data_IF_328343691004
#
_entry.id   IF_328343691004
#
_cell.length_a   1.000
_cell.length_b   1.000
_cell.length_c   1.000
_cell.angle_alpha   90.00
_cell.angle_beta   90.00
_cell.angle_gamma   90.00
#
_symmetry.space_group_name_H-M   'P 1'
#
loop_
_entity.id
_entity.type
_entity.pdbx_description
1 polymer ?
#
# COMPACT_ATOMS: atom_id res chain seq x y z
N UNK A 1 -13.31 8.19 -6.22
CA UNK A 1 -14.06 8.40 -7.59
C UNK A 1 -13.15 9.67 -8.46
N UNK A 2 -13.08 10.47 -7.59
CA UNK A 2 -12.24 11.76 -8.34
C UNK A 2 -10.88 11.89 -8.79
N UNK A 3 -10.11 11.50 -8.25
CA UNK A 3 -8.66 11.34 -8.68
C UNK A 3 -8.48 10.80 -9.85
N UNK A 4 -9.11 9.38 -10.58
CA UNK A 4 -8.77 8.77 -11.04
C UNK A 4 -9.36 9.42 -12.24
N UNK A 5 -10.06 10.19 -12.89
CA UNK A 5 -10.93 11.01 -13.28
C UNK A 5 -9.92 11.97 -13.88
N UNK A 6 -8.93 12.92 -12.92
CA UNK A 6 -8.62 14.24 -13.48
C UNK A 6 -7.07 13.83 -13.18
N UNK A 7 -6.35 13.12 -12.84
CA UNK A 7 -5.08 12.53 -13.19
C UNK A 7 -4.77 12.02 -14.86
N UNK A 8 -5.01 12.73 -15.43
CA UNK A 8 -4.45 12.62 -16.64
C UNK A 8 -2.92 12.55 -17.03
N UNK A 9 -2.05 12.84 -15.99
CA UNK A 9 -1.13 13.50 -16.42
C UNK A 9 -0.50 12.30 -14.76
N UNK A 10 1.11 12.67 -15.42
CA UNK A 10 1.97 12.01 -14.22
C UNK A 10 2.00 12.62 -13.22
N UNK A 11 2.57 12.36 -11.94
CA UNK A 11 2.99 13.34 -10.51
C UNK A 11 4.15 13.97 -10.59
N UNK A 12 4.39 15.44 -10.71
CA UNK A 12 5.54 16.20 -9.58
C UNK A 12 5.05 16.72 -8.86
N UNK A 13 5.67 15.53 -7.56
CA UNK A 13 5.62 16.05 -6.28
C UNK A 13 7.00 16.55 -5.02
N UNK A 14 6.79 17.64 -4.99
CA UNK A 14 8.09 17.84 -4.10
C UNK A 14 7.69 19.14 -3.54
N UNK A 15 8.77 19.50 -1.97
CA UNK A 15 8.81 20.74 -1.08
C UNK A 15 9.33 21.98 -2.21
N UNK A 16 8.76 23.18 -1.98
CA UNK A 16 9.17 24.27 -2.32
C UNK A 16 10.12 24.50 -1.49
N UNK A 17 11.27 25.18 -2.12
CA UNK A 17 12.23 25.54 -1.34
C UNK A 17 12.07 26.67 -0.26
N UNK A 18 11.23 27.10 -0.62
CA UNK A 18 10.70 27.76 1.05
C UNK A 18 10.11 27.55 2.21
N UNK A 19 9.42 26.16 1.96
CA UNK A 19 8.49 25.55 3.09
C UNK A 19 9.04 24.76 3.58
N UNK A 20 10.82 24.46 2.50
CA UNK A 20 11.79 23.85 3.29
C UNK A 20 12.81 24.19 4.24
N UNK A 21 13.13 25.83 3.64
CA UNK A 21 13.66 27.15 4.52
C UNK A 21 12.86 27.31 6.04
N UNK A 22 11.49 26.98 5.71
CA UNK A 22 10.54 27.06 7.12
C UNK A 22 10.94 25.89 7.99
N UNK A 23 10.56 25.12 7.73
CA UNK A 23 10.74 23.86 8.36
C UNK A 23 12.10 23.66 9.17
N UNK A 24 13.21 24.17 8.56
CA UNK A 24 14.39 24.39 9.21
C UNK A 24 14.80 25.18 9.78
N UNK A 25 14.12 26.48 9.83
CA UNK A 25 13.80 27.45 11.10
C UNK A 25 13.09 27.25 12.34
N UNK A 26 12.22 26.35 11.88
CA UNK A 26 10.91 26.30 12.86
C UNK A 26 10.69 24.61 12.83
N UNK A 27 11.84 24.13 13.15
CA UNK A 27 11.94 22.41 12.93
C UNK A 27 10.40 21.98 13.95
N UNK A 28 9.61 20.85 13.63
CA UNK A 28 8.43 20.48 13.74
C UNK A 28 9.52 19.72 14.96
N UNK A 29 8.76 18.59 16.11
CA UNK A 29 8.65 17.66 16.92
C UNK A 29 9.29 16.83 16.13
N UNK A 30 10.15 15.73 16.47
CA UNK A 30 10.47 14.71 16.18
C UNK A 30 10.54 13.80 17.39
N UNK A 31 10.17 12.52 17.24
CA UNK A 31 10.19 11.28 18.31
C UNK A 31 11.68 10.74 18.49
N UNK A 32 11.94 10.26 19.35
CA UNK A 32 13.53 9.74 19.47
C UNK A 32 13.78 8.72 18.78
N UNK A 33 14.24 8.02 18.35
CA UNK A 33 14.27 6.65 18.27
C UNK A 33 15.26 5.88 19.37
N UNK A 34 14.88 4.71 19.72
CA UNK A 34 15.73 3.76 20.50
C UNK A 34 16.17 2.67 19.74
N UNK A 35 17.86 2.11 19.93
CA UNK A 35 18.03 1.32 19.35
C UNK A 35 17.72 -0.05 20.13
N UNK A 36 16.79 -0.47 20.94
CA UNK A 36 16.14 -1.05 21.55
C UNK A 36 14.55 -1.62 21.12
N UNK A 37 14.15 -0.09 20.50
CA UNK A 37 12.76 -0.18 19.78
C UNK A 37 12.32 -1.76 19.24
N UNK A 38 11.22 -2.30 19.38
CA UNK A 38 10.82 -3.55 19.18
C UNK A 38 10.05 -3.23 18.03
N UNK A 39 9.62 -2.00 17.43
CA UNK A 39 8.67 -1.74 16.30
C UNK A 39 9.48 -2.25 15.27
N UNK A 40 8.46 -3.32 14.43
CA UNK A 40 9.10 -3.73 13.17
C UNK A 40 7.37 -3.51 12.23
N UNK A 41 7.55 -4.03 10.87
CA UNK A 41 6.75 -4.35 10.11
C UNK A 41 6.68 -5.86 9.77
N UNK A 42 5.41 -6.16 9.89
CA UNK A 42 5.29 -7.90 9.69
C UNK A 42 4.64 -7.77 8.02
N UNK A 43 5.31 -8.70 7.14
CA UNK A 43 4.51 -9.06 6.57
C UNK A 43 4.76 -10.51 5.61
N UNK A 44 3.89 -11.06 5.26
CA UNK A 44 3.59 -12.43 4.22
C UNK A 44 5.03 -12.98 4.16
N UNK A 45 5.31 -13.89 3.82
CA UNK A 45 6.73 -14.98 3.36
C UNK A 45 6.05 -15.40 2.18
N UNK A 46 5.21 -15.48 1.99
CA UNK A 46 4.68 -16.14 0.83
C UNK A 46 3.49 -16.00 0.45
N UNK A 47 2.49 -16.63 -0.64
CA UNK A 47 0.81 -16.62 -0.71
C UNK A 47 0.64 -15.21 -1.07
N UNK A 48 0.89 -14.04 -1.04
CA UNK A 48 0.79 -12.65 -1.12
C UNK A 48 0.68 -12.02 -2.70
N UNK A 49 0.32 -11.01 -3.23
CA UNK A 49 0.44 -10.84 -4.45
C UNK A 49 1.98 -10.68 -4.76
N UNK A 50 2.88 -10.32 -4.35
CA UNK A 50 3.93 -10.12 -5.33
C UNK A 50 4.68 -11.28 -5.01
N UNK A 51 4.56 -12.64 -4.29
CA UNK A 51 5.30 -14.09 -4.21
C UNK A 51 4.12 -14.21 -5.76
N UNK A 52 3.03 -14.33 -6.14
CA UNK A 52 2.21 -14.95 -7.38
C UNK A 52 2.37 -13.97 -8.38
N UNK A 53 3.12 -12.97 -8.41
CA UNK A 53 2.57 -12.29 -9.86
C UNK A 53 3.05 -12.28 -10.89
N UNK A 54 2.51 -12.48 -12.02
CA UNK A 54 2.96 -12.80 -13.64
C UNK A 54 2.57 -11.22 -14.22
N UNK A 55 3.20 -11.13 -15.27
CA UNK A 55 3.03 -9.77 -15.79
C UNK A 55 3.49 -10.46 -17.65
N UNK A 56 3.49 -9.38 -18.45
CA UNK A 56 3.84 -9.44 -19.88
C UNK A 56 3.27 -8.41 -20.28
N UNK A 57 4.09 -7.95 -21.89
CA UNK A 57 3.74 -6.74 -22.22
C UNK A 57 2.92 -6.98 -23.55
N UNK A 58 1.85 -6.09 -24.02
CA UNK A 58 0.82 -6.60 -25.26
C UNK A 58 1.99 -5.75 -26.48
N UNK A 59 2.15 -6.92 -27.28
CA UNK A 59 2.74 -6.52 -28.48
C UNK A 59 1.40 -6.18 -29.64
N UNK A 60 0.21 -6.55 -30.04
CA UNK A 60 -0.73 -6.41 -30.81
C UNK A 60 -1.95 -5.99 -30.10
N UNK A 61 -2.24 -4.44 -30.72
CA UNK A 61 -4.28 -4.27 -29.83
C UNK A 61 -4.70 -5.31 -29.88
N UNK A 62 -5.37 -5.29 -28.38
CA UNK A 62 -6.60 -6.32 -28.87
C UNK A 62 -7.55 -6.29 -28.00
N UNK A 63 -8.83 -7.23 -27.14
CA UNK A 63 -9.93 -7.34 -26.18
C UNK A 63 -9.43 -8.70 -25.35
N UNK A 64 -9.44 -8.26 -24.17
CA UNK A 64 -9.17 -9.14 -23.00
C UNK A 64 -10.65 -9.59 -22.50
N UNK A 65 -10.67 -11.06 -21.69
CA UNK A 65 -11.54 -11.23 -20.84
C UNK A 65 -11.07 -11.76 -19.52
N UNK A 66 -11.33 -11.84 -18.47
CA UNK A 66 -11.08 -12.59 -17.78
C UNK A 66 -11.65 -13.23 -17.21
N UNK A 67 -11.57 -14.67 -17.26
CA UNK A 67 -12.07 -16.34 -17.33
C UNK A 67 -12.02 -16.78 -16.02
N UNK A 68 -13.11 -17.19 -15.23
CA UNK A 68 -12.70 -18.73 -13.89
C UNK A 68 -13.36 -19.84 -14.42
N UNK A 69 -11.86 -20.65 -14.80
CA UNK A 69 -12.43 -22.38 -15.24
C UNK A 69 -12.32 -23.07 -13.41
N UNK A 70 -13.33 -23.83 -13.38
CA UNK A 70 -13.55 -24.56 -11.91
C UNK A 70 -13.23 -25.85 -12.02
N UNK A 71 -12.71 -26.85 -11.22
CA UNK A 71 -12.37 -28.03 -11.20
C UNK A 71 -13.38 -28.86 -11.83
N UNK A 72 -14.58 -28.61 -12.45
CA UNK A 72 -15.22 -29.15 -13.47
C UNK A 72 -15.43 -28.84 -14.69
N UNK A 73 -14.56 -27.84 -15.23
CA UNK A 73 -14.45 -27.50 -16.18
C UNK A 73 -15.46 -26.63 -16.91
N UNK A 74 -16.06 -26.09 -16.05
CA UNK A 74 -17.13 -24.78 -16.11
C UNK A 74 -16.49 -23.53 -16.22
N UNK A 75 -16.96 -22.77 -16.91
CA UNK A 75 -16.09 -21.34 -17.51
C UNK A 75 -16.69 -19.96 -17.10
N UNK A 76 -16.87 -19.41 -16.18
CA UNK A 76 -17.51 -18.13 -15.72
C UNK A 76 -16.57 -16.78 -16.03
N UNK A 77 -17.34 -16.02 -16.63
CA UNK A 77 -16.51 -14.67 -16.60
C UNK A 77 -16.61 -13.87 -16.01
N UNK A 78 -15.82 -13.62 -15.28
CA UNK A 78 -15.34 -12.80 -14.01
C UNK A 78 -15.66 -10.98 -14.75
N UNK A 79 -14.99 -11.05 -15.92
CA UNK A 79 -14.89 -9.39 -16.71
C UNK A 79 -15.48 -9.49 -18.06
N UNK A 80 -16.39 -8.52 -18.28
CA UNK A 80 -16.82 -8.76 -19.83
C UNK A 80 -15.93 -8.53 -20.39
N UNK A 81 -15.77 -8.06 -22.02
CA UNK A 81 -14.70 -7.83 -22.77
C UNK A 81 -14.53 -5.98 -22.38
N UNK A 82 -12.85 -6.03 -22.94
CA UNK A 82 -12.10 -4.80 -22.49
C UNK A 82 -11.03 -4.73 -23.24
N UNK A 83 -10.56 -2.88 -23.97
CA UNK A 83 -9.02 -3.04 -24.88
C UNK A 83 -7.86 -3.28 -23.96
N UNK A 84 -6.83 -3.58 -24.66
CA UNK A 84 -5.65 -3.53 -24.46
C UNK A 84 -4.67 -3.02 -25.88
N UNK A 85 -3.93 -2.26 -25.16
CA UNK A 85 -3.23 -1.07 -26.34
C UNK A 85 -1.76 -1.58 -26.89
N UNK A 86 -1.67 -1.65 -27.87
CA UNK A 86 0.09 -2.14 -28.18
C UNK A 86 0.83 -1.29 -27.40
N UNK A 87 1.80 -2.01 -26.48
CA UNK A 87 2.78 -1.82 -25.80
C UNK A 87 2.46 -1.94 -23.92
N UNK A 88 0.82 -2.08 -23.86
CA UNK A 88 0.87 -1.73 -22.78
C UNK A 88 0.96 -2.96 -22.05
N UNK A 89 1.30 -2.65 -20.84
CA UNK A 89 1.40 -4.11 -19.81
C UNK A 89 0.67 -4.24 -18.55
N UNK A 90 -0.18 -5.87 -18.63
CA UNK A 90 -0.86 -6.51 -17.74
C UNK A 90 -0.03 -7.35 -16.83
N UNK A 91 -0.32 -7.32 -15.59
CA UNK A 91 0.06 -8.39 -14.95
C UNK A 91 -1.21 -8.89 -13.52
N UNK A 92 -1.12 -9.95 -13.52
CA UNK A 92 -1.90 -10.77 -12.42
C UNK A 92 -1.32 -11.46 -10.62
N UNK A 93 -2.45 -11.19 -10.07
CA UNK A 93 -1.52 -11.32 -8.84
C UNK A 93 -2.84 -12.32 -7.93
N UNK A 94 -2.33 -13.14 -7.26
CA UNK A 94 -3.82 -13.75 -6.09
C UNK A 94 -2.80 -13.24 -4.96
N UNK A 95 -3.42 -13.01 -3.64
CA UNK A 95 -3.26 -13.32 -2.46
C UNK A 95 -3.81 -14.67 -1.51
N UNK A 96 -3.19 -15.60 -1.27
CA UNK A 96 -4.35 -16.43 -0.92
C UNK A 96 -4.54 -16.39 0.31
N UNK A 97 -5.66 -16.57 0.67
CA UNK A 97 -6.72 -16.56 1.87
C UNK A 97 -6.41 -17.47 3.02
N UNK A 98 -5.67 -18.94 2.63
CA UNK A 98 -4.94 -19.64 3.62
C UNK A 98 -3.77 -19.11 4.40
N UNK A 99 -3.07 -18.39 3.10
CA UNK A 99 -1.56 -17.98 3.68
C UNK A 99 -1.19 -17.03 4.64
N UNK A 100 -2.64 -15.96 3.78
CA UNK A 100 -3.24 -14.57 4.84
C UNK A 100 -3.70 -14.75 6.36
N UNK A 101 -4.50 -15.75 6.16
CA UNK A 101 -5.20 -16.51 7.44
C UNK A 101 -3.95 -16.30 8.81
N UNK A 102 -3.01 -17.73 7.89
CA UNK A 102 -1.82 -18.31 8.81
C UNK A 102 -1.07 -17.06 9.13
N UNK A 103 0.01 -15.97 8.64
CA UNK A 103 0.36 -15.37 8.47
C UNK A 103 -0.04 -14.04 9.70
N UNK A 104 -1.23 -13.86 9.47
CA UNK A 104 -2.16 -12.93 10.99
C UNK A 104 -1.92 -13.55 12.28
N UNK A 105 -2.97 -15.25 12.21
CA UNK A 105 -2.23 -15.77 13.40
C UNK A 105 -0.97 -15.51 13.75
N UNK A 106 -0.15 -15.76 12.97
CA UNK A 106 1.76 -15.75 13.48
C UNK A 106 1.88 -14.16 13.77
N UNK A 107 1.50 -13.65 13.57
CA UNK A 107 1.69 -11.78 13.54
C UNK A 107 1.02 -11.58 14.93
N UNK A 108 -0.29 -12.04 14.84
CA UNK A 108 -0.95 -12.14 17.02
C UNK A 108 -0.11 -12.34 17.96
N UNK A 109 0.03 -13.67 17.68
CA UNK A 109 1.27 -14.45 18.42
C UNK A 109 2.36 -13.47 18.88
N UNK A 110 3.06 -13.31 17.83
CA UNK A 110 4.61 -12.76 17.97
C UNK A 110 4.68 -11.38 18.73
N UNK A 111 3.01 -10.70 18.28
CA UNK A 111 3.13 -8.95 18.81
C UNK A 111 2.78 -9.59 20.41
N UNK A 112 2.13 -10.48 20.94
CA UNK A 112 1.94 -10.65 22.11
C UNK A 112 2.66 -11.19 22.85
N UNK A 113 3.79 -12.20 22.46
CA UNK A 113 5.28 -12.50 22.81
C UNK A 113 6.38 -11.20 22.93
N UNK A 114 6.12 -10.32 22.02
CA UNK A 114 6.89 -9.15 22.48
C UNK A 114 6.33 -7.83 23.13
N UNK A 115 5.14 -8.35 23.80
CA UNK A 115 4.60 -7.27 24.55
C UNK A 115 4.57 -6.11 24.00
N UNK A 116 4.19 -6.22 22.10
CA UNK A 116 3.89 -4.42 20.95
C UNK A 116 2.75 -4.98 21.51
N UNK A 117 2.23 -3.47 20.43
CA UNK A 117 0.81 -3.53 19.84
C UNK A 117 1.04 -4.19 18.69
N UNK A 118 -0.18 -4.69 18.27
CA UNK A 118 -0.55 -5.37 17.12
C UNK A 118 -1.11 -3.74 16.25
N UNK A 119 -0.46 -3.88 15.09
CA UNK A 119 -1.21 -2.74 14.23
C UNK A 119 -1.59 -3.22 12.45
N UNK A 120 -2.61 -2.57 12.15
CA UNK A 120 -2.65 -3.13 10.73
C UNK A 120 -3.06 -1.70 9.90
N UNK A 121 -2.10 -1.57 8.47
CA UNK A 121 -1.74 -0.46 7.98
C UNK A 121 -2.20 -1.05 6.60
N UNK A 122 -3.71 -0.71 6.23
CA UNK A 122 -4.14 -0.83 4.71
C UNK A 122 -4.57 0.73 4.27
N UNK A 123 -5.14 0.42 2.52
CA UNK A 123 -5.71 1.92 1.92
C UNK A 123 -6.87 1.76 1.44
N UNK A 124 -7.85 0.34 2.57
CA UNK A 124 -9.37 -0.10 2.29
C UNK A 124 -10.12 1.20 1.53
N UNK A 125 -10.19 2.60 1.90
CA UNK A 125 -10.96 3.18 0.90
C UNK A 125 -10.22 3.54 -0.72
N UNK A 126 -9.15 3.51 -1.26
CA UNK A 126 -8.73 3.53 -2.49
C UNK A 126 -8.71 2.32 -2.56
N UNK A 127 -8.46 0.81 -2.22
CA UNK A 127 -8.35 0.02 -2.56
C UNK A 127 -9.57 -0.55 -1.78
N UNK A 128 -10.79 -0.27 -2.53
CA UNK A 128 -12.68 -0.64 -2.44
C UNK A 128 -12.71 -1.95 -2.22
N UNK A 129 -12.12 -2.58 -2.94
CA UNK A 129 -12.21 -4.05 -2.68
C UNK A 129 -11.32 -5.19 -2.32
N UNK A 130 -9.92 -5.02 -2.56
CA UNK A 130 -8.91 -6.07 -1.89
C UNK A 130 -8.42 -5.67 -0.61
N UNK A 131 -8.51 -4.81 -0.14
CA UNK A 131 -8.27 -4.08 1.15
C UNK A 131 -9.50 -4.26 2.56
N UNK A 132 -10.52 -4.09 2.07
CA UNK A 132 -12.11 -4.00 3.15
C UNK A 132 -11.43 -5.81 3.33
N UNK A 133 -11.30 -6.90 2.31
CA UNK A 133 -11.20 -8.25 2.26
C UNK A 133 -10.08 -8.17 3.46
N UNK A 134 -8.81 -8.08 2.96
CA UNK A 134 -7.87 -7.90 3.59
C UNK A 134 -8.06 -8.01 5.47
N UNK A 135 -8.88 -6.79 5.55
CA UNK A 135 -9.08 -6.42 6.62
C UNK A 135 -10.06 -7.46 7.42
N UNK A 136 -11.07 -7.42 6.54
CA UNK A 136 -12.48 -8.75 6.87
C UNK A 136 -11.22 -9.67 7.59
N UNK A 137 -10.43 -10.65 7.17
CA UNK A 137 -9.80 -11.71 7.54
C UNK A 137 -9.09 -11.25 8.55
N UNK A 138 -8.52 -10.33 9.14
CA UNK A 138 -7.73 -9.55 10.43
C UNK A 138 -8.53 -9.04 11.53
N UNK A 139 -10.37 -8.60 11.34
CA UNK A 139 -11.24 -9.02 12.16
C UNK A 139 -11.29 -10.42 12.30
N UNK A 140 -12.20 -10.92 11.56
CA UNK A 140 -12.05 -12.91 12.18
C UNK A 140 -11.08 -13.64 12.69
N UNK A 141 -9.98 -13.14 12.34
CA UNK A 141 -8.39 -14.06 12.94
C UNK A 141 -8.35 -13.43 14.34
N UNK A 142 -8.73 -12.06 14.70
CA UNK A 142 -8.23 -11.85 15.89
C UNK A 142 -9.67 -11.93 16.78
N UNK A 143 -10.80 -11.87 16.34
CA UNK A 143 -12.09 -12.22 17.28
C UNK A 143 -12.33 -13.56 16.67
N UNK A 144 -11.57 -14.57 16.63
CA UNK A 144 -12.07 -15.82 15.68
C UNK A 144 -12.78 -16.62 16.94
N UNK A 145 -12.64 -16.75 18.14
CA UNK A 145 -13.37 -17.19 19.46
C UNK A 145 -14.53 -16.71 19.58
N UNK A 146 -15.18 -15.72 19.30
CA UNK A 146 -16.24 -14.94 19.14
C UNK A 146 -17.00 -15.25 17.90
N UNK A 147 -16.65 -15.04 16.86
CA UNK A 147 -17.03 -15.34 15.64
C UNK A 147 -17.62 -16.71 15.38
N UNK A 148 -16.94 -17.71 15.84
CA UNK A 148 -17.33 -19.07 16.16
C UNK A 148 -18.54 -19.70 16.88
N UNK A 149 -18.18 -18.70 18.10
CA UNK A 149 -19.21 -18.90 19.21
C UNK A 149 -20.78 -18.91 18.70
N UNK A 150 -20.83 -17.28 18.09
CA UNK A 150 -21.82 -16.85 17.73
C UNK A 150 -22.18 -16.48 16.33
N UNK A 151 -21.73 -17.70 15.65
CA UNK A 151 -22.04 -17.56 13.87
C UNK A 151 -23.30 -17.34 13.31
N UNK A 152 -24.75 -17.91 14.24
CA UNK A 152 -25.89 -18.03 14.03
C UNK A 152 -26.79 -16.59 14.23
N UNK A 153 -26.22 -16.23 15.40
CA UNK A 153 -26.25 -14.45 15.63
C UNK A 153 -25.89 -13.40 14.93
N UNK A 154 -24.72 -13.60 14.55
CA UNK A 154 -23.96 -12.78 13.51
C UNK A 154 -24.51 -13.06 11.95
N UNK A 155 -24.54 -14.21 11.70
CA UNK A 155 -25.40 -14.43 10.39
C UNK A 155 -26.81 -13.49 10.32
N UNK A 156 -27.84 -13.65 11.24
CA UNK A 156 -29.05 -12.93 11.57
C UNK A 156 -29.08 -11.62 11.94
N UNK A 157 -27.69 -10.88 12.68
CA UNK A 157 -27.43 -9.69 12.13
C UNK A 157 -26.89 -9.46 10.94
N UNK A 158 -26.61 -9.96 10.05
CA UNK A 158 -25.75 -9.70 9.04
C UNK A 158 -24.32 -8.80 9.06
N UNK A 159 -23.81 -9.57 10.09
CA UNK A 159 -22.56 -8.75 10.20
C UNK A 159 -21.41 -9.05 9.42
N UNK A 160 -20.81 -7.80 9.11
CA UNK A 160 -19.21 -8.06 7.61
C UNK A 160 -18.56 -7.46 8.51
N UNK A 161 -17.25 -8.27 8.57
CA UNK A 161 -15.97 -8.33 9.30
C UNK A 161 -15.31 -7.38 8.19
N UNK A 162 -15.43 -7.28 7.11
CA UNK A 162 -15.14 -6.23 5.41
C UNK A 162 -15.00 -5.08 6.23
N UNK A 163 -16.16 -4.95 7.14
CA UNK A 163 -16.73 -3.09 7.38
C UNK A 163 -16.01 -2.93 8.91
N UNK A 164 -15.03 -3.74 9.22
CA UNK A 164 -14.14 -3.55 10.48
C UNK A 164 -15.24 -4.23 11.79
N UNK A 165 -14.90 -4.44 13.04
CA UNK A 165 -15.13 -4.60 14.39
C UNK A 165 -16.42 -3.61 14.98
N UNK A 166 -16.17 -2.69 14.48
CA UNK A 166 -17.41 -1.45 14.64
C UNK A 166 -18.73 -1.79 13.98
N UNK A 167 -18.92 -2.95 12.89
CA UNK A 167 -20.31 -3.45 12.60
C UNK A 167 -20.49 -4.35 13.24
N UNK A 168 -19.41 -5.12 14.28
CA UNK A 168 -20.27 -5.87 15.30
C UNK A 168 -21.21 -5.33 16.20
N UNK A 169 -19.95 -4.33 17.05
CA UNK A 169 -20.38 -3.41 18.22
C UNK A 169 -21.32 -2.89 17.93
N UNK A 170 -21.73 -2.21 16.46
CA UNK A 170 -22.98 -1.66 16.42
C UNK A 170 -24.09 -2.28 16.45
N UNK A 171 -24.17 -3.44 15.42
CA UNK A 171 -25.34 -4.36 15.76
C UNK A 171 -25.85 -5.13 16.58
N UNK A 172 -24.81 -5.78 17.59
CA UNK A 172 -25.27 -6.07 18.88
C UNK A 172 -26.11 -5.02 20.16
N UNK A 173 -26.20 -4.18 19.89
CA UNK A 173 -27.20 -3.35 20.42
C UNK A 173 -28.28 -3.28 19.89
N UNK A 174 -28.44 -4.02 19.09
CA UNK A 174 -30.45 -4.39 18.74
C UNK A 174 -30.18 -5.64 19.40
N UNK A 175 -29.79 -6.45 20.08
CA UNK A 175 -29.98 -7.89 20.74
C UNK A 175 -30.68 -7.35 22.16
N UNK A 176 -31.01 -8.44 22.52
CA UNK A 176 -31.38 -8.84 24.34
C UNK A 176 -30.60 -8.22 24.72
N UNK A 177 -31.10 -8.03 26.07
CA UNK A 177 -29.24 -7.27 27.24
C UNK A 177 -28.84 -8.58 27.39
N UNK A 178 -28.98 -9.85 27.65
CA UNK A 178 -28.47 -10.96 27.90
C UNK A 178 -27.66 -11.41 26.71
N UNK A 179 -28.04 -11.34 25.60
CA UNK A 179 -27.66 -12.11 24.58
C UNK A 179 -26.38 -11.03 24.26
N UNK A 180 -26.66 -9.71 24.36
CA UNK A 180 -25.59 -8.65 24.64
C UNK A 180 -24.76 -8.64 25.24
N UNK A 181 -24.93 -8.88 26.31
CA UNK A 181 -24.38 -9.25 28.02
C UNK A 181 -22.92 -9.71 27.77
N UNK A 182 -23.60 -11.42 26.95
CA UNK A 182 -22.66 -12.37 26.98
C UNK A 182 -21.66 -12.18 25.79
N UNK A 183 -22.30 -11.59 24.42
CA UNK A 183 -21.13 -11.32 23.09
C UNK A 183 -19.97 -10.61 23.92
N UNK A 184 -20.70 -9.50 24.75
CA UNK A 184 -19.68 -8.36 25.23
C UNK A 184 -18.88 -9.05 26.15
N UNK A 185 -19.11 -9.80 26.99
CA UNK A 185 -18.28 -10.77 28.04
C UNK A 185 -17.22 -11.07 26.93
N UNK A 186 -17.29 -11.91 25.79
CA UNK A 186 -16.74 -12.38 25.07
C UNK A 186 -16.00 -12.08 24.17
N UNK A 187 -16.27 -10.57 23.90
CA UNK A 187 -14.94 -10.16 23.54
C UNK A 187 -14.26 -9.16 24.36
N UNK A 188 -14.33 -8.84 25.61
CA UNK A 188 -13.28 -9.16 26.88
C UNK A 188 -12.23 -9.71 27.15
N UNK A 189 -13.37 -11.00 26.53
CA UNK A 189 -12.13 -12.75 27.23
C UNK A 189 -10.90 -12.28 25.72
N UNK A 190 -11.59 -12.59 24.89
CA UNK A 190 -10.62 -12.31 23.69
C UNK A 190 -9.51 -10.78 23.56
N UNK A 191 -9.84 -9.67 23.84
CA UNK A 191 -8.82 -8.90 24.71
C UNK A 191 -8.00 -8.76 25.59
N UNK A 192 -8.45 -9.75 26.87
CA UNK A 192 -7.50 -10.32 27.72
C UNK A 192 -6.41 -11.10 27.49
N UNK A 193 -6.69 -12.22 26.38
CA UNK A 193 -6.30 -13.11 25.56
C UNK A 193 -5.55 -12.82 24.46
N UNK A 194 -5.56 -11.59 23.81
CA UNK A 194 -4.85 -11.23 22.49
C UNK A 194 -3.52 -10.20 22.89
N UNK A 195 -2.71 -10.04 22.32
CA UNK A 195 -2.26 -8.60 21.93
C UNK A 195 -2.69 -7.12 22.19
N UNK A 196 -2.40 -6.35 23.24
CA UNK A 196 -3.12 -4.90 22.88
C UNK A 196 -2.87 -4.70 21.35
N UNK A 197 -4.10 -3.95 20.87
CA UNK A 197 -4.42 -3.21 19.85
C UNK A 197 -4.02 -2.13 19.56
N UNK A 198 -3.68 -1.39 18.12
CA UNK A 198 -3.15 0.39 18.50
C UNK A 198 -4.84 0.65 18.70
N UNK A 199 -5.22 2.34 18.96
CA UNK A 199 -5.85 2.89 19.27
C UNK A 199 -5.50 4.06 17.85
N UNK A 200 -7.41 3.79 17.73
CA UNK A 200 -7.83 5.21 16.91
C UNK A 200 -8.39 6.46 17.99
N UNK A 201 -8.72 6.05 18.84
CA UNK A 201 -9.43 6.80 19.97
C UNK A 201 -9.48 5.84 21.33
N UNK A 202 -8.40 6.65 22.10
CA UNK A 202 -8.19 5.71 23.61
C UNK A 202 -9.43 5.93 24.31
N UNK A 203 -9.78 7.38 24.85
CA UNK A 203 -10.57 8.03 25.06
C UNK A 203 -12.13 7.16 24.87
N UNK A 204 -12.36 6.86 23.98
CA UNK A 204 -13.50 6.03 23.43
C UNK A 204 -13.61 4.80 22.83
N UNK A 205 -12.09 4.14 23.47
CA UNK A 205 -12.19 2.88 23.03
C UNK A 205 -12.31 2.31 21.57
N UNK A 206 -11.66 3.69 20.83
CA UNK A 206 -11.90 3.31 19.09
C UNK A 206 -10.45 2.22 18.97
N UNK A 207 -10.10 1.03 18.38
CA UNK A 207 -9.18 0.67 18.35
C UNK A 207 -9.24 0.98 16.65
N UNK A 208 -7.75 0.09 16.40
CA UNK A 208 -7.22 0.07 14.73
C UNK A 208 -8.22 -1.10 13.93
N UNK A 209 -9.13 -1.85 14.59
CA UNK A 209 -9.70 -2.72 13.79
C UNK A 209 -11.34 -2.41 13.87
N UNK A 210 -11.64 -1.47 14.02
CA UNK A 210 -13.35 -0.87 14.62
C UNK A 210 -13.26 -0.52 12.94
N UNK A 211 -12.77 -0.18 12.34
CA UNK A 211 -13.30 0.85 10.82
C UNK A 211 -11.93 0.99 10.04
N UNK A 212 -12.26 0.38 8.87
CA UNK A 212 -11.29 -0.07 7.83
C UNK A 212 -10.33 1.01 7.17
N UNK A 213 -11.26 2.16 7.28
CA UNK A 213 -10.40 3.80 7.25
C UNK A 213 -9.99 4.15 7.18
N UNK A 214 -10.07 3.96 9.12
CA UNK A 214 -9.17 5.02 10.29
C UNK A 214 -7.74 4.90 9.94
N UNK A 215 -7.20 3.83 9.40
CA UNK A 215 -6.03 3.72 9.53
C UNK A 215 -5.23 3.45 8.56
N UNK A 216 -5.18 4.93 7.57
CA UNK A 216 -4.63 4.20 6.33
C UNK A 216 -3.02 4.67 5.87
N UNK A 217 -2.45 3.41 5.47
CA UNK A 217 -1.14 3.22 5.46
C UNK A 217 -0.12 4.74 5.10
N UNK A 218 -0.55 4.86 4.37
CA UNK A 218 0.25 6.05 3.50
C UNK A 218 0.44 7.49 4.96
N UNK A 219 -0.62 7.58 5.31
CA UNK A 219 -0.27 8.79 6.26
C UNK A 219 0.01 8.40 8.28
N UNK A 220 -0.69 6.35 8.22
CA UNK A 220 -0.62 6.38 9.55
C UNK A 220 1.10 5.87 9.97
N UNK A 221 1.55 4.88 8.63
CA UNK A 221 3.05 5.02 8.68
C UNK A 221 4.15 6.01 9.14
N UNK A 222 3.97 6.80 8.21
CA UNK A 222 5.24 8.02 8.32
C UNK A 222 4.59 8.23 10.16
N UNK A 223 3.54 8.64 10.50
CA UNK A 223 2.82 9.13 11.68
C UNK A 223 3.89 8.58 12.80
N UNK A 224 3.74 6.85 12.49
CA UNK A 224 3.84 5.98 13.60
C UNK A 224 5.38 6.03 13.46
N UNK A 225 6.52 6.53 12.55
CA UNK A 225 7.69 6.31 12.46
C UNK A 225 8.09 8.09 12.83
N UNK A 226 7.10 9.06 12.49
CA UNK A 226 7.84 10.37 13.37
C UNK A 226 8.12 10.36 14.57
N UNK A 227 6.61 9.33 15.20
CA UNK A 227 6.50 9.46 16.86
C UNK A 227 7.52 8.48 17.66
N UNK A 228 8.78 7.86 17.21
CA UNK A 228 9.74 7.54 18.20
C UNK A 228 9.13 5.58 17.99
N UNK A 229 8.98 5.16 16.10
CA UNK A 229 8.09 4.22 16.29
C UNK A 229 6.78 3.60 16.72
N UNK A 230 6.31 4.21 17.45
CA UNK A 230 5.21 4.17 18.27
C UNK A 230 3.81 4.66 17.58
N UNK A 231 2.90 3.91 18.62
CA UNK A 231 1.23 3.98 18.08
C UNK A 231 0.66 4.27 19.75
N UNK A 232 -0.59 4.58 19.55
CA UNK A 232 -1.28 5.06 20.86
C UNK A 232 -2.06 3.53 21.58
N UNK A 233 -1.56 3.21 22.94
CA UNK A 233 -2.07 1.75 23.37
C UNK A 233 -3.68 2.24 24.25
N UNK A 234 -3.89 1.23 25.08
CA UNK A 234 -5.73 1.63 25.47
C UNK A 234 -5.67 2.74 26.50
N UNK A 235 -4.42 2.77 27.30
CA UNK A 235 -4.09 3.92 27.92
C UNK A 235 -3.73 5.62 27.72
N UNK A 236 -3.91 5.29 26.77
CA UNK A 236 -3.30 6.84 25.98
C UNK A 236 -2.33 6.94 25.86
N UNK A 237 -1.14 6.10 26.12
CA UNK A 237 0.37 6.03 26.02
C UNK A 237 0.79 5.62 24.79
N UNK A 238 2.20 5.96 24.34
CA UNK A 238 2.77 5.36 23.34
C UNK A 238 4.06 4.18 23.62
N UNK A 239 3.32 3.26 22.64
CA UNK A 239 4.27 2.47 22.62
C UNK A 239 4.23 1.28 21.55
N UNK A 240 5.34 0.26 21.58
CA UNK A 240 6.16 0.06 20.59
C UNK A 240 5.47 -0.90 19.44
N UNK A 241 4.99 -1.13 18.24
CA UNK A 241 3.92 -1.93 17.33
C UNK A 241 4.45 -2.85 16.97
N UNK A 242 3.70 -3.61 16.16
CA UNK A 242 3.90 -4.99 15.02
C UNK A 242 3.11 -4.20 13.87
N UNK A 243 3.47 -3.39 13.22
CA UNK A 243 2.99 -2.90 12.08
C UNK A 243 2.61 -3.97 10.64
N UNK A 244 1.72 -4.17 11.04
CA UNK A 244 1.00 -5.61 9.66
C UNK A 244 0.43 -4.90 8.52
N UNK A 245 1.38 -5.24 7.50
CA UNK A 245 1.44 -5.00 5.97
C UNK A 245 1.54 -6.38 5.09
N UNK A 246 0.34 -6.90 5.13
CA UNK A 246 0.49 -8.37 4.44
C UNK A 246 1.16 -8.53 3.40
N UNK A 247 1.22 -7.58 2.36
CA UNK A 247 1.51 -7.77 0.82
C UNK A 247 3.02 -7.22 0.92
N UNK A 248 4.35 -7.90 0.39
CA UNK A 248 5.84 -7.24 0.34
C UNK A 248 5.98 -6.15 -0.69
N UNK A 249 4.96 -5.94 -1.38
CA UNK A 249 5.24 -5.34 -2.40
C UNK A 249 5.75 -3.91 -2.13
N UNK A 250 5.44 -3.37 -0.81
CA UNK A 250 5.35 -2.27 -0.62
C UNK A 250 6.40 -1.88 1.05
N UNK A 251 5.78 -3.40 1.99
CA UNK A 251 6.03 -3.59 3.10
C UNK A 251 7.61 -2.87 3.16
N UNK A 252 8.77 -3.51 2.68
CA UNK A 252 9.80 -3.17 3.01
C UNK A 252 10.25 -1.95 3.35
N UNK A 253 10.13 -1.30 2.58
CA UNK A 253 10.06 0.60 2.05
C UNK A 253 10.13 0.78 3.95
N UNK A 254 8.97 0.67 4.17
CA UNK A 254 8.72 1.09 5.75
C UNK A 254 9.58 0.55 6.77
N UNK A 255 9.90 -0.98 6.60
CA UNK A 255 10.83 -2.32 7.39
C UNK A 255 12.23 -0.79 7.31
N UNK A 256 12.84 -0.98 6.24
CA UNK A 256 14.11 0.00 5.47
C UNK A 256 14.32 1.08 6.50
N UNK A 257 12.88 1.91 6.53
CA UNK A 257 12.97 3.32 7.42
C UNK A 257 13.33 3.48 8.66
N UNK A 258 12.50 2.42 9.22
CA UNK A 258 12.42 1.72 10.71
C UNK A 258 13.56 1.42 10.76
N UNK A 259 13.92 0.45 10.44
CA UNK A 259 15.83 -0.03 10.92
C UNK A 259 16.38 0.65 10.81
N UNK A 260 16.95 1.74 9.79
CA UNK A 260 17.75 3.40 9.81
C UNK A 260 17.45 3.93 10.83
N UNK A 261 16.18 4.31 11.42
CA UNK A 261 15.85 5.17 12.48
C UNK A 261 16.22 4.71 14.00
N UNK A 262 16.07 3.15 13.95
CA UNK A 262 16.93 2.57 14.39
C UNK A 262 18.38 2.42 15.20
N UNK A 263 18.69 2.44 14.03
CA UNK A 263 20.88 2.79 13.73
C UNK A 263 20.80 4.30 13.93
N UNK A 264 20.12 5.00 13.66
CA UNK A 264 20.55 6.48 13.10
C UNK A 264 19.91 7.19 14.04
N UNK A 265 19.49 6.91 14.73
CA UNK A 265 18.39 8.20 15.07
C UNK A 265 17.12 8.85 14.32
N UNK A 266 16.46 9.56 15.09
CA UNK A 266 15.11 10.54 13.95
C UNK A 266 16.00 11.30 13.17
N UNK A 267 15.21 11.66 12.01
CA UNK A 267 15.78 13.00 11.11
C UNK A 267 15.50 13.60 11.78
N UNK A 268 16.73 15.01 11.29
CA UNK A 268 16.69 16.19 11.83
C UNK A 268 16.18 17.11 10.57
N UNK A 269 14.85 17.37 11.05
CA UNK A 269 14.61 18.65 9.83
C UNK A 269 15.34 20.06 9.47
N UNK A 270 16.14 20.32 10.57
CA UNK A 270 17.22 21.39 10.65
C UNK A 270 17.76 20.65 9.13
N UNK A 271 18.47 20.01 8.97
CA UNK A 271 19.87 19.53 8.33
C UNK A 271 19.86 18.18 7.26
N UNK A 272 18.72 17.97 7.14
CA UNK A 272 18.20 17.02 6.53
C UNK A 272 17.79 17.40 5.51
N UNK A 273 18.17 16.52 4.14
CA UNK A 273 17.87 16.66 2.94
C UNK A 273 16.11 16.90 2.54
N UNK A 274 16.09 16.79 1.24
CA UNK A 274 14.81 16.43 0.59
C UNK A 274 14.55 15.35 -0.56
N UNK A 275 13.18 14.64 -0.08
CA UNK A 275 13.16 14.12 -1.14
C UNK A 275 12.06 14.19 -2.18
N UNK A 276 12.25 14.10 -3.67
CA UNK A 276 10.81 14.77 -4.33
C UNK A 276 10.63 13.36 -5.26
N UNK A 277 9.19 13.40 -6.05
CA UNK A 277 8.52 11.87 -6.25
C UNK A 277 8.15 12.75 -7.82
N UNK A 278 8.93 11.54 -8.56
CA UNK A 278 8.32 11.50 -9.94
C UNK A 278 7.03 10.52 -9.91
N UNK A 279 6.32 10.28 -9.92
CA UNK A 279 4.95 8.92 -9.89
C UNK A 279 4.26 8.89 -10.82
N UNK A 280 4.41 7.80 -11.79
CA UNK A 280 3.52 7.11 -12.43
C UNK A 280 1.76 7.31 -12.23
N UNK A 281 1.10 7.88 -12.88
CA UNK A 281 -0.73 7.48 -12.09
C UNK A 281 -1.55 8.20 -13.36
N UNK A 282 -0.67 8.23 -14.85
CA UNK A 282 -1.59 8.89 -15.84
C UNK A 282 -2.32 7.80 -16.56
N UNK A 283 -3.98 7.73 -16.15
CA UNK A 283 -4.34 6.80 -16.98
C UNK A 283 -4.92 5.79 -16.21
N UNK A 284 -5.39 6.44 -14.83
CA UNK A 284 -5.81 4.87 -14.02
C UNK A 284 -4.06 3.72 -13.49
N UNK A 285 -2.81 4.10 -13.70
CA UNK A 285 -1.60 3.40 -13.63
C UNK A 285 -1.86 2.46 -12.70
N UNK A 286 -2.03 1.23 -12.68
CA UNK A 286 -1.06 -0.24 -11.81
C UNK A 286 -2.58 -0.05 -10.92
N UNK A 287 -2.43 -0.61 -9.93
CA UNK A 287 -3.56 -0.69 -8.87
C UNK A 287 -4.69 0.11 -8.83
N UNK A 288 -4.18 1.26 -9.05
CA UNK A 288 -5.19 2.48 -9.02
C UNK A 288 -6.14 2.34 -9.93
N UNK A 289 -6.02 1.10 -11.28
CA UNK A 289 -7.11 0.68 -11.91
C UNK A 289 -7.11 -0.45 -12.26
N UNK A 290 -7.56 -1.18 -10.74
CA UNK A 290 -7.64 -2.36 -10.73
C UNK A 290 -8.73 -3.31 -10.29
N UNK A 291 -9.81 -2.05 -9.49
CA UNK A 291 -10.82 -2.14 -8.77
C UNK A 291 -11.86 -3.24 -9.57
N UNK A 292 -12.45 -2.91 -11.32
CA UNK A 292 -13.06 -3.35 -11.42
C UNK A 292 -12.71 -4.93 -12.64
N UNK A 293 -11.50 -5.18 -11.48
CA UNK A 293 -10.55 -6.58 -12.23
C UNK A 293 -9.87 -7.12 -10.94
N UNK A 294 -11.23 -7.12 -10.03
CA UNK A 294 -10.26 -7.30 -8.12
C UNK A 294 -11.65 -8.85 -7.80
N UNK A 295 -11.45 -9.81 -7.71
CA UNK A 295 -12.68 -10.67 -7.82
C UNK A 295 -11.74 -11.23 -6.23
N UNK A 296 -12.70 -11.58 -5.41
CA UNK A 296 -12.78 -12.66 -4.02
C UNK A 296 -13.26 -13.76 -4.75
N UNK A 297 -12.20 -15.05 -5.28
CA UNK A 297 -12.88 -16.36 -5.37
C UNK A 297 -13.55 -17.25 -4.24
N UNK A 298 -14.68 -18.02 -4.89
CA UNK A 298 -15.75 -18.70 -4.12
C UNK A 298 -15.62 -20.38 -4.56
N UNK A 299 -14.82 -20.08 -5.59
CA UNK A 299 -14.70 -21.91 -5.42
C UNK A 299 -12.82 -21.66 -5.76
N UNK A 300 -12.48 -22.99 -5.79
CA UNK A 300 -11.02 -23.79 -6.64
C UNK A 300 -11.02 -24.10 -7.72
N UNK A 301 -10.08 -23.51 -8.55
CA UNK A 301 -9.59 -23.41 -10.36
C UNK A 301 -8.70 -22.67 -10.43
N UNK A 302 -8.79 -21.95 -11.93
CA UNK A 302 -7.80 -21.33 -12.67
C UNK A 302 -8.92 -19.88 -12.67
N UNK A 303 -8.35 -18.63 -12.73
CA UNK A 303 -8.30 -17.73 -13.48
C UNK A 303 -7.25 -17.16 -14.60
N UNK A 304 -7.61 -16.96 -16.00
CA UNK A 304 -7.28 -16.29 -16.75
C UNK A 304 -7.30 -15.38 -17.89
N UNK A 305 -6.66 -14.69 -17.92
CA UNK A 305 -6.45 -13.36 -18.75
C UNK A 305 -6.67 -13.81 -20.21
N UNK A 306 -7.82 -13.49 -21.03
CA UNK A 306 -7.65 -14.54 -22.52
C UNK A 306 -7.96 -13.26 -23.37
N UNK A 307 -7.46 -13.27 -24.56
CA UNK A 307 -7.76 -12.26 -25.68
C UNK A 307 -8.87 -13.14 -26.98
N UNK A 308 -9.31 -12.31 -27.48
CA UNK A 308 -10.73 -12.39 -28.39
C UNK A 308 -10.01 -13.59 -29.16
N UNK A 309 -8.91 -13.65 -29.77
CA UNK A 309 -8.47 -14.79 -30.58
C UNK A 309 -8.05 -16.24 -29.94
N UNK A 310 -8.59 -15.81 -28.71
CA UNK A 310 -8.40 -17.23 -27.75
C UNK A 310 -7.08 -17.85 -26.96
N UNK A 311 -6.12 -16.47 -26.73
CA UNK A 311 -4.46 -16.85 -26.32
C UNK A 311 -5.11 -16.43 -25.02
N UNK A 312 -4.52 -17.40 -24.48
CA UNK A 312 -3.95 -16.67 -22.34
C UNK A 312 -2.87 -16.15 -22.69
N UNK A 313 -3.17 -14.80 -21.83
CA UNK A 313 -2.24 -14.12 -21.40
C UNK A 313 -1.31 -14.03 -20.63
N UNK A 314 -2.31 -13.81 -19.45
CA UNK A 314 -1.82 -14.90 -17.93
C UNK A 314 -2.80 -15.69 -17.26
N UNK A 315 -2.57 -16.03 -16.50
CA UNK A 315 -3.18 -17.37 -15.69
C UNK A 315 -2.63 -17.39 -14.14
N UNK A 316 -3.89 -17.89 -13.35
CA UNK A 316 -3.36 -17.59 -12.03
C UNK A 316 -4.08 -19.09 -11.42
N UNK A 317 -3.70 -20.57 -10.43
CA UNK A 317 -4.65 -20.90 -9.66
C UNK A 317 -4.73 -20.23 -8.39
N UNK A 318 -6.35 -20.53 -8.33
CA UNK A 318 -7.13 -19.68 -7.10
C UNK A 318 -8.04 -20.80 -6.40
N UNK A 319 -7.48 -21.11 -4.79
CA UNK A 319 -8.68 -21.34 -3.91
C UNK A 319 -9.63 -20.45 -3.45
N UNK A 320 -10.79 -21.35 -2.81
CA UNK A 320 -11.96 -20.65 -2.62
C UNK A 320 -11.05 -19.31 -1.08
N UNK A 321 -11.69 -18.48 -1.01
CA UNK A 321 -11.13 -17.02 -0.54
C UNK A 321 -10.56 -16.11 -1.15
N UNK A 322 -9.80 -16.86 -1.60
CA UNK A 322 -8.14 -15.66 -2.27
C UNK A 322 -8.88 -14.99 -3.42
N UNK A 323 -7.69 -14.03 -3.39
CA UNK A 323 -7.97 -12.32 -3.70
C UNK A 323 -7.79 -12.61 -4.90
N UNK A 324 -7.96 -12.81 -6.20
CA UNK A 324 -7.38 -11.98 -6.91
C UNK A 324 -7.82 -10.59 -8.02
N UNK A 325 -6.32 -10.37 -8.42
CA UNK A 325 -6.27 -9.04 -8.87
C UNK A 325 -5.77 -8.77 -10.36
N UNK A 326 -6.04 -8.43 -11.33
CA UNK A 326 -5.03 -7.65 -12.47
C UNK A 326 -5.55 -6.11 -12.70
N UNK A 327 -3.89 -5.67 -13.23
CA UNK A 327 -3.65 -4.65 -13.08
C UNK A 327 -3.13 -4.00 -14.24
N UNK A 328 -3.15 -2.32 -15.29
CA UNK A 328 -2.53 -2.03 -15.88
C UNK A 328 -2.19 -1.30 -16.56
N UNK A 329 -1.09 -0.92 -17.04
CA UNK A 329 -0.55 -0.06 -17.46
C UNK A 329 0.48 0.37 -18.59
N UNK A 330 -0.80 1.48 -19.24
CA UNK A 330 -0.26 2.05 -20.91
C UNK A 330 0.94 2.51 -21.21
N UNK A 331 1.58 1.83 -22.21
CA UNK A 331 2.95 2.89 -22.87
C UNK A 331 3.07 3.96 -22.58
N UNK A 332 1.92 5.10 -23.27
CA UNK A 332 2.29 6.18 -23.12
C UNK A 332 2.63 7.16 -22.51
N UNK A 333 1.67 6.73 -21.10
CA UNK A 333 1.95 7.17 -19.37
C UNK A 333 3.04 6.74 -19.24
N UNK A 334 4.13 5.90 -19.68
CA UNK A 334 5.09 5.52 -19.36
C UNK A 334 6.44 6.07 -19.58
N UNK A 335 6.29 6.22 -20.94
CA UNK A 335 6.99 7.58 -21.73
C UNK A 335 6.85 8.61 -21.10
N UNK A 336 6.14 9.16 -20.87
CA UNK A 336 5.60 10.75 -20.36
C UNK A 336 6.63 10.78 -19.33
N UNK A 337 6.48 9.72 -18.12
CA UNK A 337 6.87 9.25 -16.79
C UNK A 337 8.28 8.92 -17.08
N UNK A 338 8.87 8.64 -17.81
CA UNK A 338 10.58 8.73 -17.84
C UNK A 338 11.10 9.71 -18.27
N UNK A 339 10.19 10.91 -19.30
CA UNK A 339 10.49 12.20 -19.63
C UNK A 339 10.44 13.02 -18.55
N UNK A 340 9.25 12.78 -17.64
CA UNK A 340 9.07 13.84 -16.40
C UNK A 340 10.63 13.59 -15.75
N UNK A 341 10.71 12.40 -15.16
CA UNK A 341 11.79 11.80 -14.91
C UNK A 341 13.35 12.33 -15.17
N UNK A 342 13.06 12.62 -16.65
CA UNK A 342 15.03 13.18 -17.12
C UNK A 342 14.82 15.08 -17.42
N UNK A 343 13.59 15.20 -17.05
CA UNK A 343 13.22 16.46 -16.77
C UNK A 343 13.87 16.92 -15.68
N UNK A 344 13.19 16.62 -15.01
CA UNK A 344 13.45 16.87 -13.11
C UNK A 344 14.87 16.56 -12.52
N UNK A 345 15.62 15.44 -13.25
CA UNK A 345 17.29 15.34 -13.00
C UNK A 345 18.06 15.98 -13.37
N UNK A 346 17.61 16.58 -15.01
CA UNK A 346 18.30 17.40 -15.35
C UNK A 346 17.74 19.08 -15.16
N UNK A 347 17.17 19.36 -14.72
CA UNK A 347 16.93 20.69 -13.59
C UNK A 347 17.04 20.95 -12.21
N UNK A 348 17.64 19.78 -12.41
CA UNK A 348 18.13 19.92 -10.41
C UNK A 348 19.02 18.83 -10.40
N UNK A 349 19.81 18.86 -11.14
CA UNK A 349 20.95 17.48 -10.73
C UNK A 349 21.25 16.98 -9.75
N UNK A 350 20.22 16.01 -9.68
CA UNK A 350 20.32 15.36 -8.82
C UNK A 350 19.90 13.79 -8.88
N UNK A 351 20.90 12.49 -7.75
CA UNK A 351 20.29 11.70 -7.74
C UNK A 351 19.49 11.08 -8.16
N UNK A 352 18.90 10.42 -9.18
CA UNK A 352 17.36 10.20 -9.68
C UNK A 352 17.57 8.45 -9.60
N UNK A 353 16.53 7.96 -9.15
CA UNK A 353 16.44 6.64 -8.20
C UNK A 353 14.59 6.25 -9.34
N UNK A 354 14.96 4.76 -10.45
CA UNK A 354 13.78 4.10 -10.16
C UNK A 354 13.86 3.19 -9.52
N UNK A 355 12.70 3.02 -8.58
CA UNK A 355 12.51 2.24 -7.94
C UNK A 355 11.56 0.68 -8.30
N UNK A 356 11.78 0.42 -8.70
CA UNK A 356 11.35 -0.88 -9.57
C UNK A 356 12.28 -2.27 -8.95
N UNK A 357 11.78 -3.70 -8.49
CA UNK A 357 12.22 -4.20 -7.95
C UNK A 357 12.27 -5.63 -8.93
N UNK A 358 13.21 -5.68 -10.01
CA UNK A 358 13.61 -6.89 -10.76
C UNK A 358 12.33 -8.43 -10.57
N UNK A 359 12.50 -8.91 -9.00
CA UNK A 359 11.61 -9.76 -8.84
C UNK A 359 10.32 -9.91 -8.78
N UNK A 360 9.76 -8.66 -9.03
CA UNK A 360 8.53 -8.36 -9.28
C UNK A 360 7.92 -8.57 -10.96
N UNK A 361 7.38 -9.61 -11.56
CA UNK A 361 7.23 -9.71 -12.94
C UNK A 361 6.28 -8.51 -13.56
N UNK A 362 5.78 -7.39 -13.13
CA UNK A 362 5.51 -6.14 -13.58
C UNK A 362 6.53 -5.12 -13.97
N UNK A 363 7.33 -5.23 -12.23
CA UNK A 363 8.38 -4.07 -12.51
C UNK A 363 9.54 -4.82 -13.54
N UNK A 364 9.45 -5.89 -13.89
CA UNK A 364 10.46 -6.54 -14.94
C UNK A 364 10.48 -6.06 -15.86
N UNK A 365 8.96 -5.71 -16.51
CA UNK A 365 8.17 -5.03 -17.84
C UNK A 365 8.67 -3.83 -17.64
N UNK A 366 8.51 -3.14 -16.39
CA UNK A 366 8.91 -1.79 -16.46
C UNK A 366 9.78 -1.14 -16.81
N UNK A 367 10.63 -1.99 -16.20
CA UNK A 367 12.71 -1.80 -16.44
C UNK A 367 13.22 -2.45 -18.07
N UNK A 368 12.08 -2.99 -18.52
CA UNK A 368 12.90 -2.80 -19.77
C UNK A 368 11.91 -1.94 -20.77
N UNK A 369 11.02 -0.63 -20.63
CA UNK A 369 10.28 0.14 -20.62
C UNK A 369 11.23 1.22 -20.11
N UNK A 370 11.86 2.11 -19.00
CA UNK A 370 12.83 2.86 -18.48
C UNK A 370 14.01 2.19 -19.32
N UNK A 371 14.63 1.24 -19.65
CA UNK A 371 15.40 1.50 -20.30
C UNK A 371 15.68 1.29 -21.53
N UNK A 372 14.79 1.49 -22.36
CA UNK A 372 14.29 1.65 -23.92
C UNK A 372 14.20 3.21 -24.07
N UNK A 373 13.23 3.72 -23.10
CA UNK A 373 12.99 5.08 -23.12
C UNK A 373 14.23 6.23 -22.63
N UNK A 374 14.99 5.77 -21.65
CA UNK A 374 15.95 6.29 -21.38
C UNK A 374 16.98 6.69 -22.84
N UNK A 375 17.12 5.98 -24.03
CA UNK A 375 17.39 6.48 -24.96
C UNK A 375 17.16 7.41 -25.63
N UNK A 376 15.81 7.82 -25.36
CA UNK A 376 14.80 8.71 -26.16
C UNK A 376 15.54 9.91 -25.66
N UNK A 377 16.31 10.54 -24.35
CA UNK A 377 16.74 11.30 -24.00
C UNK A 377 18.01 11.69 -23.84
N UNK A 378 18.86 12.75 -23.88
CA UNK A 378 20.11 13.51 -23.00
C UNK A 378 20.11 12.78 -21.91
N UNK A 379 20.95 11.32 -21.48
CA UNK A 379 21.24 11.47 -19.96
C UNK A 379 22.52 11.70 -19.68
N UNK A 380 23.31 12.19 -21.05
CA UNK A 380 24.85 12.57 -20.24
C UNK A 380 24.98 13.45 -18.83
N UNK A 381 25.72 12.92 -18.11
CA UNK A 381 26.41 13.69 -16.67
C UNK A 381 25.17 13.60 -15.88
N UNK A 382 23.96 12.94 -16.27
CA UNK A 382 22.72 12.87 -15.28
C UNK A 382 23.14 10.94 -14.40
N UNK A 383 22.75 11.53 -12.98
CA UNK A 383 23.39 10.00 -12.02
C UNK A 383 21.30 9.45 -11.80
N UNK A 384 21.44 8.59 -12.90
CA UNK A 384 20.34 7.45 -12.51
C UNK A 384 20.44 6.55 -12.79
N UNK A 385 19.56 5.63 -11.44
CA UNK A 385 19.31 4.21 -11.06
C UNK A 385 18.75 3.72 -11.87
N UNK A 386 18.51 2.54 -11.74
CA UNK A 386 17.22 1.67 -11.28
C UNK A 386 17.35 0.95 -9.86
N UNK A 387 16.80 0.90 -9.07
CA UNK A 387 16.78 0.32 -7.69
C UNK A 387 15.71 -0.57 -7.12
N UNK A 388 15.63 -2.32 -6.64
CA UNK A 388 14.49 -2.15 -5.72
C UNK A 388 14.01 -1.42 -4.76
N UNK A 389 12.83 -1.42 -4.22
CA UNK A 389 12.37 -0.18 -3.76
C UNK A 389 13.25 -0.21 -2.18
N UNK A 390 13.46 -1.23 -1.50
CA UNK A 390 14.38 -1.40 -0.33
C UNK A 390 15.61 -0.76 -0.33
N UNK A 391 16.45 -1.17 -1.31
CA UNK A 391 17.88 -0.84 -1.99
C UNK A 391 17.29 1.19 -2.06
N UNK A 392 16.66 1.26 -3.03
CA UNK A 392 16.64 2.48 -3.17
C UNK A 392 16.35 3.18 -2.13
N UNK A 393 15.35 2.83 -0.88
CA UNK A 393 15.28 3.01 0.21
C UNK A 393 16.55 3.48 1.39
N UNK A 394 17.26 2.51 1.57
CA UNK A 394 18.66 2.85 2.05
C UNK A 394 19.41 4.00 1.27
N UNK A 395 19.86 4.28 0.24
CA UNK A 395 20.25 4.47 -0.89
C UNK A 395 19.65 6.42 -0.42
N UNK A 396 18.41 6.56 -0.37
CA UNK A 396 17.61 7.95 0.02
C UNK A 396 17.92 8.34 1.24
N UNK A 397 17.70 7.44 2.48
CA UNK A 397 17.86 7.67 3.75
C UNK A 397 19.43 8.07 3.98
N UNK A 398 20.28 7.22 3.60
CA UNK A 398 21.59 7.96 4.08
C UNK A 398 21.81 9.04 3.39
N UNK A 399 21.52 9.25 1.93
CA UNK A 399 21.59 10.72 1.28
C UNK A 399 21.29 11.87 2.30
N UNK A 400 19.79 11.78 2.41
CA UNK A 400 18.82 12.30 2.90
C UNK A 400 19.88 13.25 4.85
N UNK A 401 19.61 12.02 5.34
CA UNK A 401 20.50 11.91 6.88
C UNK A 401 21.43 12.72 6.42
N UNK A 402 22.40 12.78 5.61
CA UNK A 402 23.80 13.79 4.82
C UNK A 402 23.14 14.87 4.42
N UNK A 403 22.08 15.67 4.51
CA UNK A 403 21.93 16.61 3.94
C UNK A 403 22.05 16.74 2.83
N UNK A 404 21.55 15.65 1.80
CA UNK A 404 21.55 15.44 0.29
C UNK A 404 19.97 15.31 -0.40
N UNK A 405 19.68 15.93 -1.60
CA UNK A 405 18.32 15.58 -1.95
C UNK A 405 18.62 14.20 -3.20
N UNK A 406 17.29 13.83 -2.99
CA UNK A 406 17.23 12.53 -3.71
C UNK A 406 15.76 12.72 -4.70
N UNK A 407 15.69 12.32 -6.58
CA UNK A 407 14.39 12.13 -6.99
C UNK A 407 14.45 11.00 -6.73
N UNK A 408 12.75 10.19 -6.55
CA UNK A 408 12.48 8.92 -5.77
C UNK A 408 11.33 9.07 -7.48
N UNK A 409 11.73 8.01 -8.25
CA UNK A 409 10.89 8.11 -9.61
C UNK A 409 9.91 6.74 -9.59
N UNK A 410 9.05 6.30 -9.10
CA UNK A 410 8.26 5.60 -8.49
C UNK A 410 6.66 4.70 -9.37
N UNK A 411 6.32 3.84 -9.42
CA UNK A 411 4.98 3.62 -9.71
C UNK A 411 3.25 3.84 -9.05
N UNK A 412 2.31 3.88 -8.78
CA UNK A 412 1.53 4.70 -8.66
C UNK A 412 1.20 4.62 -6.90
N UNK A 413 1.37 3.72 -6.37
CA UNK A 413 1.43 3.39 -4.96
C UNK A 413 2.69 3.79 -3.98
N UNK A 414 3.52 3.59 -4.90
CA UNK A 414 5.06 4.28 -4.17
C UNK A 414 4.87 5.81 -3.98
N UNK A 415 4.40 6.19 -5.49
CA UNK A 415 4.10 7.68 -5.16
C UNK A 415 3.58 8.29 -4.01
N UNK A 416 2.18 7.54 -4.14
CA UNK A 416 1.45 8.15 -2.67
C UNK A 416 2.31 7.90 -1.30
N UNK A 417 2.64 6.72 -1.04
CA UNK A 417 3.58 6.14 0.35
C UNK A 417 4.49 7.17 0.41
N UNK A 418 5.48 7.85 -0.46
CA UNK A 418 6.38 8.09 -0.38
C UNK A 418 6.24 10.16 0.10
N UNK A 419 5.37 10.47 -0.88
CA UNK A 419 4.64 11.59 -0.96
C UNK A 419 3.97 12.16 0.45
N UNK A 420 4.02 11.20 1.37
CA UNK A 420 3.69 11.08 2.63
C UNK A 420 4.49 11.30 3.43
N UNK A 421 5.23 9.78 3.57
CA UNK A 421 6.50 9.69 4.28
C UNK A 421 7.85 10.93 4.27
N UNK A 422 8.15 10.88 3.46
CA UNK A 422 9.68 12.17 3.42
C UNK A 422 8.69 13.63 3.74
N UNK A 423 7.43 14.27 3.05
CA UNK A 423 7.01 14.99 3.66
C UNK A 423 6.84 15.17 5.21
N UNK A 424 6.26 14.13 5.92
CA UNK A 424 5.65 14.40 7.36
C UNK A 424 7.26 14.56 8.02
N UNK A 425 8.08 13.56 7.56
CA UNK A 425 9.62 13.58 8.02
C UNK A 425 10.29 14.89 8.10
N UNK A 426 9.98 15.42 6.67
CA UNK A 426 10.73 16.59 6.30
C UNK A 426 10.06 17.74 6.99
N UNK A 427 8.97 17.81 6.93
CA UNK A 427 8.14 19.12 7.37
C UNK A 427 6.79 18.91 8.32
N UNK A 428 6.60 17.93 8.52
CA UNK A 428 5.63 17.76 9.94
C UNK A 428 4.59 17.00 8.84
N UNK A 429 4.20 16.98 7.73
CA UNK A 429 2.77 17.38 7.44
C UNK A 429 3.33 16.75 5.86
N UNK A 430 2.06 16.44 4.81
CA UNK A 430 2.28 16.27 4.00
C UNK A 430 1.57 17.44 2.99
N UNK A 431 1.08 18.27 3.52
CA UNK A 431 -0.27 19.20 3.11
C UNK A 431 0.17 20.64 2.40
N UNK A 432 1.94 20.80 2.60
CA UNK A 432 2.36 21.75 2.29
C UNK A 432 3.80 21.37 1.43
N UNK A 433 2.78 21.02 -0.08
CA UNK A 433 3.67 20.01 -0.94
C UNK A 433 3.43 20.95 -2.02
N UNK A 434 4.48 20.91 -3.14
CA UNK A 434 3.96 21.15 -4.60
C UNK A 434 3.12 20.14 -5.08
N UNK A 435 2.32 19.67 -5.66
CA UNK A 435 1.45 19.02 -6.19
C UNK A 435 1.36 18.71 -7.61
N UNK A 436 1.85 18.91 -9.19
CA UNK A 436 1.90 19.45 -10.43
C UNK A 436 1.47 18.14 -10.90
N UNK A 437 0.66 18.49 -11.50
CA UNK A 437 0.44 17.28 -12.81
C UNK A 437 0.66 17.75 -14.39
N UNK A 438 1.37 17.87 -14.84
CA UNK A 438 1.32 18.20 -16.33
C UNK A 438 0.06 17.23 -17.00
N UNK A 439 -0.73 17.48 -17.20
CA UNK A 439 -1.77 16.98 -18.35
C UNK A 439 -0.79 16.35 -19.71
N UNK A 440 -1.17 15.20 -19.80
CA UNK A 440 -0.88 14.54 -21.20
C UNK A 440 -0.94 15.09 -22.70
N UNK A 441 -2.17 15.86 -22.43
CA UNK A 441 -2.92 16.66 -23.31
C UNK A 441 -2.48 18.21 -23.27
N UNK A 442 -1.40 18.51 -22.85
CA UNK A 442 -0.68 20.46 -22.86
C UNK A 442 -1.72 21.05 -21.81
N UNK A 443 -2.55 20.32 -20.81
CA UNK A 443 -3.10 21.70 -19.79
C UNK A 443 -2.18 21.00 -18.54
N UNK A 444 -2.69 21.94 -17.33
CA UNK A 444 -2.13 21.44 -16.11
C UNK A 444 -2.90 21.14 -15.27
N UNK A 445 -3.01 20.21 -14.11
CA UNK A 445 -3.60 20.21 -12.99
C UNK A 445 -2.32 20.19 -11.56
N UNK A 446 -3.28 21.31 -10.53
CA UNK A 446 -2.42 21.63 -9.38
C UNK A 446 -3.21 21.01 -8.34
N UNK A 447 -2.41 20.17 -7.49
CA UNK A 447 -3.37 19.79 -6.50
C UNK A 447 -2.88 20.71 -5.08
N UNK A 448 -3.03 21.06 -3.89
CA UNK A 448 -3.34 21.80 -2.95
C UNK A 448 -1.84 21.44 -2.26
N UNK A 449 -1.81 20.03 -2.12
CA UNK A 449 -0.91 19.31 -1.26
C UNK A 449 -1.18 17.58 -1.47
N UNK A 450 -0.07 16.67 -0.91
CA UNK A 450 -0.35 15.69 -0.92
C UNK A 450 -1.36 14.49 -0.09
N UNK A 451 -1.47 15.07 1.01
CA UNK A 451 -2.30 14.35 1.83
C UNK A 451 -3.30 14.96 1.80
#
# INVERSE_FOLDING_TARGET
>A
AVNPVLREGNSDRRAPASVKSYAQKNPHSMGAWSTDSKTAVASMSEGDFYGSEKSTTITDATQFTIQFESADGSIEELKAPASLQVGEIIDAAVMSQSSLRGFIIQAIAQAKEQGVLFSVHMKATMMKVSDPIIFGQVVSVFFEDVFKKHALVFEELSINANNGFGDVLSKIETLEPSQKAEIQADIQAVYAKQPDVAMVDSDKGITNLNIPSDVIIDASMPAMIRTSGQMWNKDGQQQDTMAVIPDRCYAGVFQETISFCKNQGAFDPTTMGSVSNVGLMAQKAQEYGSHDKTFQMVAAGTVRVVSTDGVVLLEQSVEVGDIFRMCQVKDAPIQDWVKLAVNRARATNLPTIFWLDEKRAHDEQMIKKVNKYLLDHNTTDLEIHIMAPEAATRFTLKHVKAGKNVISVTGNVLRDYLTDLFPILELGTSAKMLSIVPLMNGGGLFETGAG
#
